data_IF_335752804950
#
_entry.id   IF_335752804950
#
_cell.length_a   1.000
_cell.length_b   1.000
_cell.length_c   1.000
_cell.angle_alpha   90.00
_cell.angle_beta   90.00
_cell.angle_gamma   90.00
#
_symmetry.space_group_name_H-M   'P 1'
#
loop_
_entity.id
_entity.type
_entity.pdbx_description
1 polymer ?
#
# COMPACT_ATOMS: atom_id res chain seq x y z
N UNK A 1 3.05 -9.86 -7.62
CA UNK A 1 1.96 -10.52 -8.24
C UNK A 1 0.91 -10.48 -7.07
N UNK A 2 0.93 -10.65 -5.90
CA UNK A 2 0.30 -10.38 -5.34
C UNK A 2 -0.82 -9.15 -4.96
N UNK A 3 0.19 -8.05 -5.12
CA UNK A 3 -0.92 -6.50 -5.18
C UNK A 3 -1.67 -7.00 -6.10
N UNK A 4 -1.95 -7.45 -7.31
CA UNK A 4 -3.02 -7.49 -8.49
C UNK A 4 -4.00 -8.61 -7.72
N UNK A 5 -3.66 -9.64 -7.40
CA UNK A 5 -4.88 -10.36 -6.64
C UNK A 5 -5.68 -9.66 -5.63
N UNK A 6 -4.92 -8.80 -5.06
CA UNK A 6 -5.93 -7.82 -3.70
C UNK A 6 -6.76 -6.81 -4.83
N UNK A 7 -6.06 -6.12 -5.63
CA UNK A 7 -6.93 -5.54 -6.81
C UNK A 7 -7.97 -5.87 -7.22
N UNK A 8 -7.90 -6.97 -7.87
CA UNK A 8 -9.37 -7.81 -8.40
C UNK A 8 -9.71 -8.13 -7.01
N UNK A 9 -9.99 -8.63 -5.88
CA UNK A 9 -10.65 -8.54 -4.98
C UNK A 9 -11.45 -7.75 -4.56
N UNK A 10 -11.10 -5.95 -4.39
CA UNK A 10 -11.42 -4.81 -4.18
C UNK A 10 -12.19 -4.79 -5.33
N UNK A 11 -12.42 -4.98 -6.80
CA UNK A 11 -13.19 -4.48 -7.32
C UNK A 11 -14.13 -5.33 -7.35
N UNK A 12 -14.08 -7.09 -7.44
CA UNK A 12 -15.28 -7.83 -7.38
C UNK A 12 -16.22 -8.08 -6.21
N UNK A 13 -15.52 -7.64 -5.29
CA UNK A 13 -16.38 -7.39 -3.53
C UNK A 13 -17.65 -6.49 -3.90
N UNK A 14 -17.39 -5.18 -4.08
CA UNK A 14 -18.64 -4.17 -4.41
C UNK A 14 -19.58 -4.69 -5.46
N UNK A 15 -19.08 -5.22 -6.61
CA UNK A 15 -20.21 -5.82 -7.68
C UNK A 15 -21.11 -6.69 -7.24
N UNK A 16 -20.19 -7.98 -6.24
CA UNK A 16 -20.34 -8.90 -5.87
C UNK A 16 -22.07 -8.40 -4.60
N UNK A 17 -21.52 -7.56 -4.03
CA UNK A 17 -22.62 -6.67 -2.81
C UNK A 17 -23.51 -6.05 -3.80
N UNK A 18 -23.60 -5.40 -4.71
CA UNK A 18 -24.61 -4.67 -5.36
C UNK A 18 -25.67 -5.98 -6.07
N UNK A 19 -24.95 -7.14 -6.32
CA UNK A 19 -26.01 -8.20 -6.48
C UNK A 19 -26.60 -9.24 -5.93
N UNK A 20 -25.95 -9.32 -4.69
CA UNK A 20 -26.71 -10.53 -3.78
C UNK A 20 -26.87 -9.92 -2.39
N UNK A 21 -26.73 -8.44 -1.97
CA UNK A 21 -27.31 -7.80 -0.84
C UNK A 21 -28.04 -6.52 -1.04
N UNK A 22 -27.71 -5.52 -2.27
CA UNK A 22 -28.51 -4.53 -1.86
C UNK A 22 -30.02 -4.72 -3.64
N UNK A 23 -30.11 -5.38 -3.88
CA UNK A 23 -30.95 -5.68 -5.04
C UNK A 23 -32.50 -7.12 -4.09
N UNK A 24 -32.47 -7.18 -3.34
CA UNK A 24 -33.15 -8.28 -2.68
C UNK A 24 -34.07 -7.07 -1.11
N UNK A 25 -35.18 -7.46 -0.75
CA UNK A 25 -35.67 -7.71 0.54
C UNK A 25 -35.05 -8.28 1.84
N UNK A 26 -34.79 -7.25 2.95
CA UNK A 26 -34.39 -7.61 3.95
C UNK A 26 -34.20 -8.81 4.35
N UNK A 27 -35.24 -9.46 4.49
CA UNK A 27 -35.10 -11.28 4.69
C UNK A 27 -34.48 -12.10 4.35
N UNK A 28 -34.03 -11.50 2.52
CA UNK A 28 -33.96 -12.11 1.58
C UNK A 28 -32.00 -12.07 1.58
N UNK A 29 -31.95 -10.32 1.74
CA UNK A 29 -30.64 -10.26 1.86
C UNK A 29 -29.89 -10.44 3.12
N UNK A 30 -30.37 -10.67 4.39
CA UNK A 30 -30.61 -11.37 5.28
C UNK A 30 -29.71 -12.98 4.99
N UNK A 31 -30.79 -13.50 4.87
CA UNK A 31 -30.28 -15.16 4.24
C UNK A 31 -29.38 -15.49 3.29
N UNK A 32 -28.98 -14.21 1.81
CA UNK A 32 -27.89 -14.26 1.29
C UNK A 32 -26.37 -14.23 2.20
N UNK A 33 -26.41 -13.02 3.21
CA UNK A 33 -25.42 -12.73 4.26
C UNK A 33 -25.01 -13.99 4.72
N UNK A 34 -25.92 -15.10 5.35
CA UNK A 34 -25.49 -16.11 5.76
C UNK A 34 -24.77 -17.12 4.85
N UNK A 35 -25.32 -17.29 3.79
CA UNK A 35 -24.61 -18.11 2.38
C UNK A 35 -23.54 -17.49 2.33
N UNK A 36 -23.25 -16.54 2.10
CA UNK A 36 -21.34 -15.42 2.40
C UNK A 36 -20.96 -15.80 2.74
N UNK A 37 -21.30 -15.36 4.36
CA UNK A 37 -20.52 -15.88 5.68
C UNK A 37 -19.64 -17.72 5.46
N UNK A 38 -20.64 -18.27 5.05
CA UNK A 38 -20.72 -19.83 5.05
C UNK A 38 -19.67 -20.04 3.95
N UNK A 39 -19.69 -19.32 2.75
CA UNK A 39 -18.98 -19.45 1.83
C UNK A 39 -17.49 -19.22 2.02
N UNK A 40 -17.05 -18.04 2.42
CA UNK A 40 -16.03 -17.75 3.12
C UNK A 40 -15.40 -18.85 4.28
N UNK A 41 -16.04 -19.13 5.46
CA UNK A 41 -15.80 -19.91 6.04
C UNK A 41 -14.97 -21.55 5.30
N UNK A 42 -16.19 -22.35 4.29
CA UNK A 42 -15.65 -23.10 3.54
C UNK A 42 -13.93 -22.87 2.55
N UNK A 43 -14.53 -21.45 2.07
CA UNK A 43 -13.10 -20.99 1.21
C UNK A 43 -11.46 -21.02 2.16
N UNK A 44 -11.66 -20.35 3.30
CA UNK A 44 -10.95 -20.25 4.24
C UNK A 44 -10.46 -21.51 4.90
N UNK A 45 -11.12 -22.66 5.11
CA UNK A 45 -11.13 -23.94 5.34
C UNK A 45 -10.26 -24.86 4.60
N UNK A 46 -10.74 -24.37 3.36
CA UNK A 46 -10.59 -25.07 2.22
C UNK A 46 -8.55 -24.86 2.02
N UNK A 47 -8.39 -23.42 2.54
CA UNK A 47 -7.11 -22.96 1.88
C UNK A 47 -6.51 -23.20 3.55
N UNK A 48 -6.95 -23.18 4.49
CA UNK A 48 -5.91 -24.03 5.82
C UNK A 48 -5.47 -25.41 5.39
N UNK A 49 -6.63 -26.04 4.73
CA UNK A 49 -6.08 -27.43 4.51
C UNK A 49 -5.13 -27.54 3.51
N UNK A 50 -5.40 -27.09 2.24
CA UNK A 50 -3.91 -26.75 1.54
C UNK A 50 -2.66 -26.18 1.88
N UNK A 51 -2.71 -25.49 2.50
CA UNK A 51 -1.33 -25.15 4.00
C UNK A 51 -1.10 -25.80 4.39
N UNK A 52 -1.82 -27.43 5.55
CA UNK A 52 -1.65 -27.95 6.04
C UNK A 52 -0.99 -29.19 5.09
N UNK A 53 -1.44 -29.16 3.94
CA UNK A 53 -0.61 -30.36 3.20
C UNK A 53 0.69 -30.06 2.26
N UNK A 54 0.53 -28.62 1.84
CA UNK A 54 2.31 -27.87 1.54
C UNK A 54 2.92 -27.81 2.67
N UNK A 55 4.03 -28.55 1.93
CA UNK A 55 4.96 -28.17 2.76
C UNK A 55 5.56 -26.70 2.33
N UNK A 56 5.36 -25.76 3.50
CA UNK A 56 5.48 -24.84 3.24
C UNK A 56 7.10 -24.49 4.06
N UNK A 57 8.27 -24.43 3.11
CA UNK A 57 9.49 -24.45 3.48
C UNK A 57 9.66 -23.34 4.98
N UNK A 58 10.09 -24.35 6.50
CA UNK A 58 9.72 -23.28 7.72
C UNK A 58 11.01 -21.81 7.06
N UNK A 59 10.80 -21.07 7.19
CA UNK A 59 11.91 -19.82 7.10
C UNK A 59 12.42 -19.63 8.83
N UNK A 60 13.05 -20.83 8.86
CA UNK A 60 14.55 -20.62 10.05
C UNK A 60 14.46 -18.24 9.85
N UNK A 61 14.42 -17.89 10.91
CA UNK A 61 14.67 -16.20 10.87
C UNK A 61 15.74 -15.90 9.99
N UNK A 62 16.99 -16.67 9.12
CA UNK A 62 17.43 -16.30 7.83
C UNK A 62 16.69 -16.13 6.85
N UNK A 63 15.42 -16.87 6.37
CA UNK A 63 14.67 -16.39 4.89
C UNK A 63 13.49 -15.86 5.50
N UNK A 64 13.07 -15.00 6.80
CA UNK A 64 12.61 -14.32 7.06
C UNK A 64 12.96 -13.14 6.80
N UNK A 65 13.68 -12.99 6.36
CA UNK A 65 14.92 -11.84 5.75
C UNK A 65 14.32 -12.53 4.06
N UNK A 66 14.70 -13.13 3.38
CA UNK A 66 14.41 -13.21 2.03
C UNK A 66 12.36 -12.98 1.63
N UNK A 67 11.92 -13.68 2.38
CA UNK A 67 10.36 -13.12 1.93
C UNK A 67 10.31 -11.72 2.37
N UNK A 68 10.24 -10.99 3.96
CA UNK A 68 10.43 -9.60 4.04
C UNK A 68 10.88 -8.67 3.00
N UNK A 69 12.56 -9.76 2.71
CA UNK A 69 13.15 -8.94 1.38
C UNK A 69 12.56 -8.98 0.49
N UNK A 70 11.92 -10.09 0.05
CA UNK A 70 11.16 -9.97 -1.19
C UNK A 70 10.14 -8.38 -1.40
N UNK A 71 9.16 -7.98 -0.45
CA UNK A 71 8.58 -7.13 -0.63
C UNK A 71 9.56 -5.98 -0.01
N UNK A 72 10.79 -5.78 0.63
CA UNK A 72 11.86 -4.97 0.55
C UNK A 72 12.91 -4.87 -0.38
N UNK A 73 12.51 -6.04 -0.95
CA UNK A 73 13.87 -5.79 -2.45
C UNK A 73 13.50 -4.89 -3.13
N UNK A 74 12.05 -4.98 -3.49
CA UNK A 74 11.71 -3.68 -4.34
C UNK A 74 11.91 -1.86 -3.57
N UNK A 75 12.39 -1.89 -2.23
CA UNK A 75 13.09 -1.48 -1.07
C UNK A 75 14.57 -1.28 -1.45
N UNK A 76 15.44 -2.82 -1.47
CA UNK A 76 16.39 -2.46 -1.47
C UNK A 76 17.72 -2.66 -2.90
N UNK A 77 16.80 -2.48 -3.82
CA UNK A 77 17.68 -2.31 -4.92
C UNK A 77 17.99 -0.71 -4.68
N UNK A 78 17.54 0.04 -3.77
CA UNK A 78 18.57 1.02 -3.05
C UNK A 78 19.49 1.02 -1.89
N UNK A 79 19.75 -0.50 -2.35
CA UNK A 79 21.00 -0.88 -0.81
C UNK A 79 22.21 -1.42 -1.22
N UNK A 80 22.21 -1.64 -1.95
CA UNK A 80 24.07 -1.92 -2.62
C UNK A 80 24.94 -0.88 -3.08
N UNK A 81 25.41 0.35 -1.37
CA UNK A 81 26.39 1.41 -1.49
C UNK A 81 26.73 1.29 -0.35
N UNK A 82 28.00 0.86 0.18
CA UNK A 82 28.27 1.39 1.33
C UNK A 82 28.47 3.13 1.75
N UNK A 83 28.08 2.90 3.22
CA UNK A 83 29.00 4.35 4.07
C UNK A 83 28.25 4.91 5.43
N UNK A 84 28.52 4.75 6.25
CA UNK A 84 28.22 5.47 7.29
C UNK A 84 27.35 6.44 7.88
N UNK A 85 25.77 5.63 7.39
CA UNK A 85 24.93 6.46 8.76
C UNK A 85 24.97 5.66 10.20
N UNK A 86 25.71 6.22 11.00
CA UNK A 86 25.92 6.36 12.16
C UNK A 86 25.04 5.23 12.89
N UNK A 87 25.05 4.24 13.24
CA UNK A 87 23.97 2.97 14.88
C UNK A 87 23.36 3.94 15.57
N UNK A 88 22.20 4.67 14.85
CA UNK A 88 21.85 5.72 16.10
C UNK A 88 20.24 4.61 16.58
N UNK A 89 19.91 4.88 17.24
CA UNK A 89 19.05 3.86 18.47
C UNK A 89 17.84 4.23 17.65
N UNK A 90 16.96 2.95 17.67
CA UNK A 90 15.56 3.29 16.58
C UNK A 90 14.94 4.45 17.27
N UNK A 91 14.68 4.74 18.22
CA UNK A 91 14.26 6.09 18.38
C UNK A 91 14.95 7.37 18.43
N UNK A 92 15.66 7.58 18.02
CA UNK A 92 16.27 8.66 17.34
C UNK A 92 15.96 8.32 15.60
N UNK A 93 15.48 7.37 14.97
CA UNK A 93 14.70 7.61 13.69
C UNK A 93 13.94 7.78 13.37
N UNK A 94 13.62 9.57 13.75
CA UNK A 94 12.47 10.47 13.29
C UNK A 94 11.46 10.21 12.76
N UNK A 95 12.40 9.53 11.16
CA UNK A 95 12.15 9.74 9.86
C UNK A 95 11.11 8.49 10.00
N UNK A 96 11.30 7.06 10.36
CA UNK A 96 10.75 5.72 10.81
C UNK A 96 9.17 6.13 11.52
N UNK A 97 9.16 6.94 12.47
CA UNK A 97 8.21 7.05 13.12
C UNK A 97 6.76 8.15 12.87
N UNK A 98 7.64 8.86 11.82
CA UNK A 98 6.99 9.76 10.96
C UNK A 98 6.58 9.24 9.69
N UNK A 99 7.16 8.08 9.28
CA UNK A 99 6.12 7.43 8.28
C UNK A 99 4.98 6.53 8.66
N UNK A 100 5.44 5.80 9.90
CA UNK A 100 4.63 5.43 10.56
C UNK A 100 2.80 5.63 10.80
N UNK A 101 3.76 7.11 11.47
CA UNK A 101 2.21 8.26 11.53
C UNK A 101 1.23 8.61 10.12
N UNK A 102 2.52 9.04 9.31
CA UNK A 102 1.71 9.36 8.16
C UNK A 102 1.12 7.75 7.27
N UNK A 103 1.43 6.66 7.54
CA UNK A 103 0.95 5.53 7.06
C UNK A 103 -0.27 5.44 8.12
N UNK A 104 -0.53 5.66 9.76
CA UNK A 104 -1.62 5.37 10.45
C UNK A 104 -2.64 6.33 9.66
N UNK A 105 -2.56 7.72 9.22
CA UNK A 105 -3.19 9.11 8.71
C UNK A 105 -4.19 8.50 7.76
N UNK A 106 -2.91 8.29 6.54
CA UNK A 106 -3.36 7.86 5.32
C UNK A 106 -4.71 6.06 5.35
N UNK A 107 -3.71 5.48 6.04
CA UNK A 107 -4.66 3.96 6.23
C UNK A 107 -6.19 4.19 6.79
N UNK A 108 -6.03 5.03 7.34
CA UNK A 108 -7.51 6.07 8.24
C UNK A 108 -8.24 6.43 7.22
N UNK A 109 -7.85 7.62 6.71
CA UNK A 109 -8.81 8.19 5.63
C UNK A 109 -9.15 7.33 4.25
N UNK A 110 -8.27 6.64 4.08
CA UNK A 110 -8.28 5.46 2.96
C UNK A 110 -9.77 4.54 3.35
N UNK A 111 -9.89 4.06 4.61
CA UNK A 111 -10.97 3.11 4.66
C UNK A 111 -11.92 4.56 5.19
N UNK A 112 -12.15 4.90 5.84
CA UNK A 112 -12.98 6.17 6.03
C UNK A 112 -13.78 6.86 5.06
N UNK A 113 -12.59 6.72 3.93
CA UNK A 113 -13.66 7.39 2.97
C UNK A 113 -14.20 5.89 2.09
N UNK A 114 -13.42 5.02 2.16
CA UNK A 114 -14.76 4.04 1.20
C UNK A 114 -15.59 3.49 2.04
N UNK A 115 -15.54 3.57 3.53
CA UNK A 115 -16.56 3.13 4.44
C UNK A 115 -17.91 3.80 4.03
N UNK A 116 -17.57 5.55 3.73
CA UNK A 116 -18.44 6.15 3.76
C UNK A 116 -19.06 6.18 2.15
N UNK A 117 -18.12 5.92 0.96
CA UNK A 117 -18.21 5.95 -0.70
C UNK A 117 -19.81 6.01 -1.07
N UNK A 118 -20.39 4.54 -0.30
CA UNK A 118 -21.41 4.14 -0.86
C UNK A 118 -22.96 5.44 -0.55
N UNK A 119 -22.62 5.60 0.59
CA UNK A 119 -23.69 6.60 1.49
C UNK A 119 -23.38 8.41 1.22
N UNK A 120 -22.09 8.53 0.74
CA UNK A 120 -21.68 9.83 -0.40
C UNK A 120 -22.23 9.64 -1.43
N UNK A 121 -22.57 8.85 -2.20
CA UNK A 121 -22.88 8.67 -3.24
C UNK A 121 -24.64 8.77 -3.57
N UNK A 122 -25.14 7.96 -2.65
CA UNK A 122 -26.82 8.10 -2.37
C UNK A 122 -26.74 9.58 -2.00
N UNK A 123 -26.55 10.06 -1.07
CA UNK A 123 -27.03 11.38 -0.51
C UNK A 123 -26.64 12.75 -1.84
N UNK A 124 -25.39 12.40 -2.66
CA UNK A 124 -25.13 13.69 -3.53
C UNK A 124 -25.66 13.42 -4.54
N UNK A 125 -26.04 12.23 -4.89
CA UNK A 125 -27.17 12.19 -6.50
C UNK A 125 -28.15 11.71 -6.22
N UNK A 126 -29.29 12.13 -6.93
CA UNK A 126 -30.60 11.97 -6.15
C UNK A 126 -30.62 10.73 -7.46
N UNK A 127 -31.30 10.18 -6.97
CA UNK A 127 -31.90 8.48 -7.53
C UNK A 127 -30.93 7.89 -7.68
N UNK A 128 -29.97 7.93 -6.58
CA UNK A 128 -28.64 6.84 -6.74
C UNK A 128 -29.66 5.98 -5.54
N UNK A 129 -29.62 4.70 -5.66
CA UNK A 129 -29.79 3.35 -4.69
C UNK A 129 -28.37 2.98 -4.52
N UNK A 130 -28.34 2.34 -3.08
CA UNK A 130 -27.14 1.42 -2.40
C UNK A 130 -26.46 0.69 -3.36
N UNK A 131 -27.43 0.00 -4.41
CA UNK A 131 -26.82 -1.13 -5.92
C UNK A 131 -25.96 -0.42 -6.69
N UNK A 132 -26.38 0.97 -6.85
CA UNK A 132 -25.78 2.27 -8.16
C UNK A 132 -24.53 2.44 -7.22
N UNK A 133 -24.76 2.62 -5.93
CA UNK A 133 -24.05 3.86 -5.24
C UNK A 133 -22.38 2.42 -4.93
N UNK A 134 -22.72 1.26 -4.94
CA UNK A 134 -21.86 -0.23 -4.53
C UNK A 134 -21.14 -0.42 -5.99
N UNK A 135 -22.05 0.16 -7.20
CA UNK A 135 -20.81 -0.17 -8.34
C UNK A 135 -19.74 0.62 -9.17
N UNK A 136 -20.72 1.91 -8.64
CA UNK A 136 -19.73 3.36 -8.29
C UNK A 136 -18.95 3.05 -7.53
N UNK A 137 -19.21 2.43 -6.54
CA UNK A 137 -17.32 2.35 -5.61
C UNK A 137 -16.51 1.06 -5.57
N UNK A 138 -17.34 0.17 -6.78
CA UNK A 138 -16.64 -1.07 -7.55
C UNK A 138 -15.71 -0.20 -8.68
N UNK A 139 -16.50 0.97 -9.65
CA UNK A 139 -15.90 1.39 -10.33
C UNK A 139 -14.77 2.29 -9.62
N UNK A 140 -14.75 2.99 -8.29
CA UNK A 140 -13.23 3.04 -8.36
C UNK A 140 -12.33 2.77 -7.54
N UNK A 141 -12.48 1.59 -6.86
CA UNK A 141 -11.41 0.74 -6.80
C UNK A 141 -11.09 -0.01 -7.64
N UNK A 142 -11.78 -0.29 -9.36
CA UNK A 142 -10.96 -0.71 -10.51
C UNK A 142 -9.69 0.32 -10.26
N UNK A 143 -10.47 1.88 -10.95
CA UNK A 143 -9.33 3.06 -11.18
C UNK A 143 -8.20 2.99 -10.06
N UNK A 144 -8.74 2.82 -8.68
CA UNK A 144 -7.37 2.40 -7.88
C UNK A 144 -6.62 1.27 -8.01
N UNK A 145 -7.13 0.06 -8.57
CA UNK A 145 -5.89 -0.80 -8.68
C UNK A 145 -5.39 -0.68 -10.04
N UNK A 146 -6.12 -0.22 -11.01
CA UNK A 146 -5.16 0.59 -12.51
C UNK A 146 -3.92 1.63 -11.96
N UNK A 147 -4.64 2.66 -11.00
CA UNK A 147 -3.43 3.43 -10.57
C UNK A 147 -2.05 2.85 -9.91
N UNK A 148 -2.09 1.01 -8.73
CA UNK A 148 -1.15 0.62 -8.89
C UNK A 148 -0.23 0.00 -9.75
N UNK A 149 -0.88 -0.57 -11.32
CA UNK A 149 -0.56 -1.51 -12.02
C UNK A 149 0.06 -0.12 -12.99
N UNK A 150 -0.41 0.71 -13.48
CA UNK A 150 0.19 1.55 -14.54
C UNK A 150 -0.16 3.54 -13.82
N UNK A 151 0.13 3.47 -12.75
CA UNK A 151 0.26 4.67 -12.28
C UNK A 151 1.12 5.65 -13.00
N UNK A 152 2.35 5.09 -12.70
CA UNK A 152 3.71 5.68 -13.06
C UNK A 152 4.03 5.85 -14.43
N UNK A 153 3.50 5.03 -15.15
CA UNK A 153 3.19 4.91 -16.85
C UNK A 153 2.01 5.85 -17.38
N UNK A 154 0.86 5.97 -16.99
CA UNK A 154 -0.30 6.48 -17.00
C UNK A 154 0.06 8.04 -16.73
N UNK A 155 0.57 8.46 -15.30
CA UNK A 155 1.11 9.96 -15.29
C UNK A 155 2.40 10.15 -16.21
N UNK A 156 2.80 9.32 -16.71
CA UNK A 156 3.92 9.86 -18.24
C UNK A 156 2.97 9.96 -19.28
N UNK A 157 2.18 9.62 -19.91
CA UNK A 157 1.16 10.13 -20.43
C UNK A 157 -0.40 10.50 -20.72
N UNK A 158 -0.94 10.50 -19.63
CA UNK A 158 -1.67 11.36 -19.21
C UNK A 158 -1.81 12.56 -18.00
N UNK A 159 -1.74 13.49 -18.10
CA UNK A 159 -1.81 14.54 -17.13
C UNK A 159 -2.84 14.25 -16.39
N UNK A 160 -3.08 13.82 -14.91
CA UNK A 160 -4.30 13.80 -13.97
C UNK A 160 -5.40 15.20 -14.39
N UNK A 161 -5.37 16.02 -14.82
CA UNK A 161 -6.17 17.23 -15.22
C UNK A 161 -7.14 16.38 -16.77
N UNK A 162 -6.98 15.48 -17.21
CA UNK A 162 -7.61 14.96 -18.45
C UNK A 162 -8.46 13.67 -17.81
N UNK A 163 -7.70 13.42 -17.08
CA UNK A 163 -8.63 11.86 -15.89
C UNK A 163 -9.77 12.93 -15.59
N UNK A 164 -9.52 14.14 -14.80
CA UNK A 164 -10.67 14.68 -14.14
C UNK A 164 -11.72 15.13 -15.10
N UNK A 165 -11.42 16.00 -16.06
CA UNK A 165 -12.19 16.06 -17.49
C UNK A 165 -13.20 14.77 -17.59
N UNK A 166 -12.51 13.88 -18.03
CA UNK A 166 -13.11 12.78 -18.21
C UNK A 166 -14.53 12.18 -17.12
N UNK A 167 -14.25 12.70 -15.83
CA UNK A 167 -14.98 11.97 -15.37
C UNK A 167 -16.28 13.30 -14.53
N UNK A 168 -15.49 14.71 -15.04
CA UNK A 168 -16.91 15.89 -14.72
C UNK A 168 -17.57 15.53 -16.01
N UNK A 169 -17.30 15.24 -17.34
CA UNK A 169 -18.29 15.02 -18.39
C UNK A 169 -19.92 14.04 -18.09
N UNK A 170 -19.43 13.60 -16.59
CA UNK A 170 -20.99 12.53 -16.08
C UNK A 170 -21.41 13.35 -15.20
N UNK A 171 -21.74 14.37 -14.94
CA UNK A 171 -22.90 15.36 -14.27
C UNK A 171 -22.52 15.40 -12.86
N UNK A 172 -21.34 14.70 -12.48
CA UNK A 172 -21.32 14.44 -10.86
C UNK A 172 -20.13 14.34 -10.33
N UNK A 173 -19.50 15.82 -10.02
CA UNK A 173 -18.33 16.29 -9.82
C UNK A 173 -17.64 15.76 -8.12
N UNK A 174 -17.95 15.89 -7.45
CA UNK A 174 -18.17 15.40 -5.87
C UNK A 174 -17.92 13.78 -6.16
N UNK A 175 -18.71 12.58 -6.93
CA UNK A 175 -17.83 11.85 -7.03
C UNK A 175 -16.79 11.43 -8.17
N UNK A 176 -17.04 12.33 -9.17
CA UNK A 176 -15.64 12.38 -10.16
C UNK A 176 -14.30 12.81 -9.32
N UNK A 177 -14.22 13.76 -8.10
CA UNK A 177 -13.32 13.90 -7.09
C UNK A 177 -12.93 12.87 -6.57
N UNK A 178 -13.96 12.18 -6.39
CA UNK A 178 -13.30 10.64 -4.94
C UNK A 178 -12.76 9.73 -5.60
N UNK A 179 -12.58 9.64 -7.03
CA UNK A 179 -12.20 8.41 -8.60
C UNK A 179 -10.92 9.21 -8.45
N UNK A 180 -10.49 10.45 -8.73
CA UNK A 180 -9.19 11.22 -9.01
C UNK A 180 -8.25 11.03 -7.43
N UNK A 181 -9.39 11.52 -6.22
CA UNK A 181 -8.54 11.18 -5.41
C UNK A 181 -7.92 9.70 -4.96
N UNK A 182 -8.64 8.73 -4.88
CA UNK A 182 -8.38 7.21 -5.15
C UNK A 182 -7.31 6.57 -6.27
N UNK A 183 -7.30 7.83 -7.36
CA UNK A 183 -6.11 7.13 -8.31
C UNK A 183 -4.76 7.40 -7.86
N UNK A 184 -4.57 8.96 -7.27
CA UNK A 184 -3.41 9.28 -6.69
C UNK A 184 -2.60 8.73 -5.35
N UNK A 185 -4.21 8.18 -4.45
CA UNK A 185 -3.88 7.18 -3.26
C UNK A 185 -3.18 5.85 -3.64
N UNK A 186 -3.54 5.43 -4.92
CA UNK A 186 -3.22 4.30 -5.39
C UNK A 186 -1.45 4.10 -4.52
N UNK A 187 -0.96 4.98 -4.99
CA UNK A 187 0.83 5.14 -4.93
C UNK A 187 1.39 5.25 -3.80
N UNK A 188 0.41 6.22 -2.85
CA UNK A 188 0.96 6.89 -1.63
C UNK A 188 1.74 5.50 -0.23
N UNK A 189 0.68 4.25 -0.43
CA UNK A 189 0.97 3.40 0.30
C UNK A 189 2.42 2.65 0.16
N UNK A 190 2.92 2.44 -0.88
CA UNK A 190 4.02 1.56 -1.56
C UNK A 190 5.25 2.74 -1.21
N UNK A 191 4.60 4.22 -1.66
CA UNK A 191 5.92 5.24 -1.48
C UNK A 191 5.77 5.74 0.21
N UNK A 192 5.20 5.47 0.99
CA UNK A 192 5.76 5.78 2.38
C UNK A 192 6.32 4.59 3.19
N UNK A 193 5.90 3.78 3.04
CA UNK A 193 7.21 2.73 3.28
C UNK A 193 7.93 2.56 2.46
N UNK A 194 8.12 2.41 1.66
CA UNK A 194 9.60 2.60 0.48
C UNK A 194 10.75 3.69 0.85
N UNK A 195 10.08 5.20 1.34
CA UNK A 195 10.91 6.25 2.10
C UNK A 195 10.85 5.98 3.23
N UNK A 196 9.70 5.58 4.40
CA UNK A 196 10.41 5.33 5.60
C UNK A 196 11.05 4.18 6.23
N UNK A 197 11.44 3.25 5.16
CA UNK A 197 12.41 2.27 5.43
C UNK A 197 13.94 2.47 4.84
N UNK A 198 14.50 3.85 3.82
CA UNK A 198 15.27 3.99 3.86
C UNK A 198 16.46 4.18 4.94
N UNK A 199 17.64 3.82 4.65
CA UNK A 199 18.75 4.06 5.43
C UNK A 199 18.56 3.62 6.46
N UNK A 200 17.61 2.12 6.93
CA UNK A 200 17.12 1.57 8.01
C UNK A 200 18.35 0.55 8.81
N UNK A 201 19.38 -0.07 7.69
CA UNK A 201 20.32 -0.62 8.40
C UNK A 201 19.84 -2.29 9.08
N UNK A 202 20.94 -2.57 10.16
CA UNK A 202 19.89 -3.46 11.26
C UNK A 202 18.51 -3.40 11.62
N UNK A 203 17.89 -2.38 11.59
CA UNK A 203 16.84 -1.62 12.35
C UNK A 203 15.75 -1.71 11.33
N UNK A 204 15.56 -2.50 10.33
CA UNK A 204 14.63 -2.90 8.81
C UNK A 204 13.42 -3.22 9.37
N UNK A 205 14.05 -4.48 10.07
CA UNK A 205 12.93 -5.44 10.62
C UNK A 205 11.70 -5.10 11.56
N UNK A 206 12.56 -4.65 12.14
CA UNK A 206 11.53 -3.77 13.79
C UNK A 206 11.02 -2.39 12.69
N UNK A 207 11.72 -2.02 12.45
CA UNK A 207 11.05 -0.30 11.25
C UNK A 207 9.81 -0.93 10.68
N UNK A 208 9.79 -1.98 9.74
CA UNK A 208 8.67 -2.25 8.53
C UNK A 208 7.84 -2.66 9.66
N UNK A 209 7.35 -3.40 10.50
CA UNK A 209 6.85 -2.87 12.06
C UNK A 209 5.72 -2.08 12.20
N UNK A 210 6.47 -1.05 12.41
CA UNK A 210 6.22 -0.04 13.03
C UNK A 210 5.07 0.47 12.17
N UNK A 211 5.92 0.59 10.95
CA UNK A 211 4.72 1.18 9.75
C UNK A 211 3.90 0.64 9.08
N UNK A 212 4.04 -1.05 9.10
CA UNK A 212 2.89 -1.44 9.39
C UNK A 212 1.74 -1.46 9.85
N UNK A 213 2.18 -1.53 11.44
CA UNK A 213 1.52 -1.05 12.60
C UNK A 213 0.47 0.00 12.04
N UNK A 214 1.28 0.73 11.77
CA UNK A 214 -0.08 1.99 11.55
C UNK A 214 -0.74 1.97 10.79
N UNK A 215 -1.29 0.85 10.04
CA UNK A 215 -2.73 -0.04 9.48
C UNK A 215 -3.71 0.29 10.52
N UNK A 216 -3.81 -0.13 11.49
CA UNK A 216 -4.68 0.40 12.70
C UNK A 216 -5.52 1.84 12.50
N UNK A 217 -4.55 2.72 11.71
CA UNK A 217 -6.08 3.84 11.62
C UNK A 217 -6.74 3.43 10.98
N UNK A 218 -7.08 2.55 10.29
CA UNK A 218 -7.84 2.11 8.93
C UNK A 218 -9.21 1.54 10.15
N UNK A 219 -9.05 1.13 11.67
CA UNK A 219 -10.04 1.10 12.62
C UNK A 219 -10.41 2.18 13.64
N UNK A 220 -9.45 3.01 13.31
CA UNK A 220 -9.58 4.07 14.92
C UNK A 220 -10.23 5.05 13.60
N UNK A 221 -10.27 5.72 12.40
CA UNK A 221 -10.72 6.60 11.43
C UNK A 221 -12.29 6.58 11.26
N UNK A 222 -12.75 5.10 10.31
CA UNK A 222 -14.21 5.26 9.84
C UNK A 222 -14.84 5.33 11.03
N UNK A 223 -14.75 5.04 12.03
CA UNK A 223 -15.76 5.21 13.66
C UNK A 223 -15.70 6.61 13.64
N UNK A 224 -14.48 7.72 13.72
CA UNK A 224 -14.71 9.19 13.88
C UNK A 224 -15.37 9.53 12.84
N UNK A 225 -15.57 9.34 11.33
CA UNK A 225 -16.10 9.67 10.56
C UNK A 225 -17.47 9.03 10.53
N UNK A 226 -17.92 8.29 10.88
CA UNK A 226 -19.33 7.99 11.36
C UNK A 226 -20.01 8.96 11.92
N UNK A 227 -19.47 8.81 13.32
CA UNK A 227 -19.91 9.75 14.31
C UNK A 227 -20.01 11.14 13.90
N UNK A 228 -19.02 11.90 13.01
CA UNK A 228 -19.51 12.69 12.28
C UNK A 228 -20.47 13.24 11.48
N UNK A 229 -20.56 11.74 10.60
CA UNK A 229 -21.97 11.99 9.92
C UNK A 229 -23.25 11.82 10.17
N UNK A 230 -23.20 11.20 11.61
CA UNK A 230 -24.46 11.16 12.39
C UNK A 230 -24.99 12.70 13.03
N UNK A 231 -24.17 13.63 13.21
CA UNK A 231 -24.29 14.94 13.52
C UNK A 231 -24.30 16.13 12.38
N UNK A 232 -24.36 15.65 11.42
CA UNK A 232 -24.08 16.71 10.39
C UNK A 232 -24.16 16.88 9.26
N UNK A 233 -24.09 16.02 8.12
CA UNK A 233 -23.89 14.95 6.97
C UNK A 233 -22.80 14.17 6.51
N UNK A 234 -22.92 13.11 5.54
CA UNK A 234 -22.02 12.35 5.10
C UNK A 234 -20.82 13.34 4.17
N UNK A 235 -21.32 14.12 3.40
CA UNK A 235 -20.61 15.07 3.09
C UNK A 235 -19.81 16.33 3.55
N UNK A 236 -20.16 16.32 5.08
CA UNK A 236 -19.24 17.11 5.88
C UNK A 236 -18.34 16.17 7.03
N UNK A 237 -19.11 14.87 7.04
CA UNK A 237 -17.87 14.00 7.60
C UNK A 237 -16.49 13.63 6.77
N UNK A 238 -17.04 13.65 4.97
CA UNK A 238 -15.55 13.20 4.43
C UNK A 238 -14.34 14.92 4.74
N UNK A 239 -14.67 15.83 5.54
CA UNK A 239 -14.06 16.68 6.17
C UNK A 239 -12.58 15.70 7.39
N UNK A 240 -13.14 14.84 7.64
CA UNK A 240 -12.58 13.90 8.81
C UNK A 240 -11.29 13.44 7.80
N UNK A 241 -11.61 11.81 6.93
CA UNK A 241 -10.99 11.68 6.06
C UNK A 241 -9.30 12.63 5.36
N UNK A 242 -10.50 13.80 5.40
CA UNK A 242 -9.33 14.68 4.40
C UNK A 242 -8.53 15.67 5.17
N UNK A 243 -8.70 16.09 6.83
CA UNK A 243 -7.63 16.15 7.64
C UNK A 243 -6.27 15.18 7.94
N UNK A 244 -6.99 13.78 8.15
CA UNK A 244 -6.26 12.59 7.83
C UNK A 244 -5.15 12.63 6.89
N UNK A 245 -5.40 12.90 5.59
CA UNK A 245 -4.68 13.24 4.51
C UNK A 245 -3.51 14.16 4.64
N UNK A 246 -4.47 15.35 4.96
CA UNK A 246 -3.11 16.68 5.14
C UNK A 246 -2.31 16.10 6.32
N UNK A 247 -2.77 15.50 7.17
CA UNK A 247 -1.83 15.09 8.49
C UNK A 247 -0.79 14.13 7.48
N UNK A 248 -1.09 13.40 7.06
CA UNK A 248 -0.19 12.60 6.33
C UNK A 248 0.60 12.89 5.34
N UNK A 249 -0.12 14.15 4.69
CA UNK A 249 1.14 15.19 3.65
C UNK A 249 2.25 15.83 4.16
N UNK A 250 2.07 16.12 5.48
CA UNK A 250 3.25 16.31 6.41
C UNK A 250 4.46 15.47 6.38
N UNK A 251 4.39 14.09 5.89
CA UNK A 251 5.69 13.29 5.59
C UNK A 251 6.10 13.90 4.56
N UNK A 252 5.69 13.69 2.81
CA UNK A 252 5.88 13.92 1.85
C UNK A 252 6.72 15.37 1.66
N UNK A 253 5.76 16.32 2.46
CA UNK A 253 6.68 17.97 2.80
C UNK A 253 7.93 17.79 2.69
N UNK A 254 7.99 17.51 4.39
CA UNK A 254 9.27 17.86 5.31
C UNK A 254 10.49 16.77 4.25
N UNK A 255 10.02 15.59 3.63
CA UNK A 255 10.93 14.66 2.93
C UNK A 255 11.14 15.41 1.65
N UNK A 256 10.54 16.20 1.22
CA UNK A 256 11.32 17.07 0.16
C UNK A 256 11.50 18.62 0.93
N UNK A 257 11.06 19.34 1.35
CA UNK A 257 11.77 20.43 2.03
C UNK A 257 12.75 20.49 3.13
N UNK A 258 13.17 19.79 4.35
CA UNK A 258 13.85 19.88 5.23
C UNK A 258 15.24 19.12 5.25
N UNK A 259 16.33 19.95 4.49
CA UNK A 259 17.64 19.10 4.79
C UNK A 259 17.88 17.36 5.34
N UNK A 260 17.23 17.35 6.59
CA UNK A 260 17.87 16.11 7.65
C UNK A 260 16.93 15.33 6.98
N UNK A 261 15.94 15.52 5.97
CA UNK A 261 15.54 13.91 6.02
C UNK A 261 15.88 14.16 4.28
N UNK A 262 16.15 15.24 3.57
CA UNK A 262 16.50 15.53 2.13
C UNK A 262 18.11 14.43 2.05
N UNK A 263 18.92 15.20 3.25
CA UNK A 263 20.68 14.14 2.84
C UNK A 263 20.72 12.92 3.10
N UNK A 264 19.52 12.24 4.14
CA UNK A 264 19.37 10.69 3.89
C UNK A 264 19.15 9.86 3.37
N UNK A 265 18.05 10.48 2.16
CA UNK A 265 17.59 10.05 0.85
C UNK A 265 18.51 10.59 -0.66
N UNK A 266 19.15 11.57 -0.78
CA UNK A 266 19.78 12.19 -2.09
C UNK A 266 20.98 11.67 -1.97
N UNK A 267 21.83 11.15 -1.01
CA UNK A 267 22.97 10.97 0.09
C UNK A 267 23.27 9.38 -0.99
N UNK A 268 21.94 8.97 -1.43
CA UNK A 268 21.68 7.57 -2.41
C UNK A 268 21.81 8.18 -3.32
N UNK A 269 20.89 8.79 -3.91
CA UNK A 269 21.03 9.35 -5.62
C UNK A 269 22.41 9.68 -6.11
N UNK A 270 22.86 10.08 -5.55
CA UNK A 270 24.68 10.75 -5.79
C UNK A 270 25.53 9.26 -6.21
N UNK A 271 25.31 8.22 -5.04
CA UNK A 271 25.84 7.17 -5.28
C UNK A 271 25.40 6.01 -6.36
N UNK A 272 24.22 6.25 -7.13
CA UNK A 272 24.04 5.56 -8.31
C UNK A 272 24.38 5.94 -9.11
N UNK A 273 25.57 6.87 -9.24
CA UNK A 273 26.16 8.10 -10.36
C UNK A 273 27.51 7.59 -10.40
N UNK A 274 28.33 7.01 -9.28
CA UNK A 274 29.56 5.91 -9.73
C UNK A 274 29.68 5.05 -10.38
N UNK A 275 30.35 4.28 -10.95
CA UNK A 275 30.21 3.00 -11.71
C UNK A 275 30.32 2.11 -10.75
N UNK A 276 30.01 1.55 -9.97
CA UNK A 276 29.50 0.26 -9.54
C UNK A 276 30.53 -0.66 -8.95
N UNK A 277 31.31 -0.32 -7.52
CA UNK A 277 32.25 -1.32 -7.13
C UNK A 277 31.79 -2.66 -7.10
N UNK A 278 30.65 -2.86 -7.37
CA UNK A 278 30.59 -4.46 -6.84
C UNK A 278 30.63 -4.68 -8.12
N UNK A 279 31.40 -4.47 -9.08
CA UNK A 279 32.40 -5.06 -10.52
C UNK A 279 33.48 -6.07 -9.89
N UNK A 280 34.39 -4.65 -9.17
CA UNK A 280 35.48 -5.80 -8.75
C UNK A 280 35.14 -6.30 -7.42
N UNK A 281 34.12 -5.92 -7.09
CA UNK A 281 33.69 -7.10 -5.32
C UNK A 281 33.66 -9.13 -6.50
N UNK A 282 32.98 -8.96 -7.04
CA UNK A 282 32.86 -10.26 -8.28
C UNK A 282 33.41 -10.43 -8.84
N UNK A 283 34.68 -9.52 -9.57
CA UNK A 283 35.83 -10.45 -10.35
C UNK A 283 36.56 -10.83 -9.08
N UNK A 284 37.10 -9.68 -7.77
CA UNK A 284 38.36 -10.56 -6.63
C UNK A 284 37.66 -11.98 -6.19
N UNK A 285 36.43 -12.15 -6.09
CA UNK A 285 35.94 -13.43 -5.40
C UNK A 285 36.26 -14.93 -6.09
N UNK A 286 35.72 -13.90 -7.69
CA UNK A 286 35.94 -15.06 -9.17
C UNK A 286 37.46 -15.57 -9.14
N UNK A 287 38.39 -14.82 -8.55
CA UNK A 287 39.71 -15.28 -8.30
C UNK A 287 39.99 -15.93 -7.45
N UNK A 288 40.08 -14.94 -6.44
CA UNK A 288 40.11 -16.27 -5.27
C UNK A 288 40.11 -18.22 -5.32
N UNK A 289 38.33 -17.68 -6.16
CA UNK A 289 38.10 -19.07 -5.87
C UNK A 289 38.57 -20.22 -7.01
N UNK A 290 38.87 -19.43 -8.06
CA UNK A 290 39.86 -20.14 -9.37
C UNK A 290 41.20 -20.16 -8.41
N UNK A 291 41.68 -19.45 -7.78
CA UNK A 291 43.15 -19.84 -6.78
C UNK A 291 42.75 -20.85 -6.43
N UNK A 292 41.82 -20.90 -5.37
CA UNK A 292 41.15 -22.15 -4.29
C UNK A 292 41.46 -23.13 -5.59
N UNK A 293 40.53 -23.57 -6.14
CA UNK A 293 40.32 -24.67 -6.84
C UNK A 293 41.96 -25.20 -7.59
N UNK A 294 42.52 -24.51 -8.04
CA UNK A 294 43.96 -24.75 -8.52
C UNK A 294 45.12 -25.05 -7.55
N UNK A 295 45.23 -24.85 -6.54
CA UNK A 295 45.39 -25.42 -5.24
C UNK A 295 45.18 -26.34 -4.49
N UNK A 296 43.87 -27.00 -4.74
CA UNK A 296 43.29 -28.31 -3.94
C UNK A 296 43.67 -29.53 -5.50
N UNK A 297 43.59 -28.77 -6.86
CA UNK A 297 44.03 -29.75 -7.41
C UNK A 297 45.34 -30.07 -7.59
N UNK A 298 46.55 -29.46 -7.84
CA UNK A 298 47.79 -29.58 -7.30
C UNK A 298 48.24 -30.28 -5.85
N UNK A 299 47.22 -30.73 -5.26
CA UNK A 299 47.49 -31.21 -3.70
C UNK A 299 47.00 -32.65 -3.82
N UNK A 300 46.26 -33.38 -4.79
CA UNK A 300 45.78 -34.19 -5.35
C UNK A 300 46.26 -34.98 -6.34
N UNK A 301 47.43 -34.69 -6.72
CA UNK A 301 48.27 -35.01 -8.15
C UNK A 301 49.10 -36.08 -7.55
#
# INVERSE_FOLDING_TARGET
>A
MSQAFNGIGSVVAPVLGSYVFFNFDDRKALANVQWVYLSIAVFVLLLATLFLFSNIPEITDAGTYHQTQRSANMAQQAESSNSDTHDKPLSKQYRLFHASFAQFCYCGAQVATASMFINYATETRKNTSDSTGSKLFAGAQAVFAVGRFFGVFLMKYFKPRHIFLAFLKRGNTGIAILYVVLFFESICFPTIVALGMRGLGRHTKRGSGFIIGGVIGGACVPPLTGVAAERHSTGMAMVVPLAFFVAAWSFPFCVNVLPSYKKGIDAFENTKNEPSSVAEWGEKGSQEEQRRETVVGEIKS
#
